data_IF_930911661815
#
_entry.id   IF_930911661815
#
_cell.length_a   1.000
_cell.length_b   1.000
_cell.length_c   1.000
_cell.angle_alpha   90.00
_cell.angle_beta   90.00
_cell.angle_gamma   90.00
#
_symmetry.space_group_name_H-M   'P 1'
#
loop_
_entity.id
_entity.type
_entity.pdbx_description
1 polymer ?
#
# COMPACT_ATOMS: atom_id res chain seq x y z
N UNK A 1 -42.39 -20.07 -37.53
CA UNK A 1 -41.27 -20.90 -37.01
C UNK A 1 -40.15 -19.83 -37.46
N UNK A 2 -40.09 -18.76 -37.99
CA UNK A 2 -38.74 -17.60 -38.10
C UNK A 2 -38.73 -17.28 -37.03
N UNK A 3 -39.56 -16.45 -35.90
CA UNK A 3 -39.04 -15.80 -34.74
C UNK A 3 -38.32 -16.63 -33.77
N UNK A 4 -38.57 -17.94 -33.60
CA UNK A 4 -37.79 -19.21 -32.73
C UNK A 4 -35.69 -19.05 -33.29
N UNK A 5 -35.66 -19.22 -34.56
CA UNK A 5 -34.10 -18.80 -34.97
C UNK A 5 -33.43 -17.39 -34.72
N UNK A 6 -34.24 -16.52 -34.69
CA UNK A 6 -33.57 -15.16 -34.13
C UNK A 6 -32.99 -15.18 -33.07
N UNK A 7 -33.46 -15.90 -32.04
CA UNK A 7 -33.43 -15.90 -30.60
C UNK A 7 -32.41 -16.60 -29.71
N UNK A 8 -32.06 -17.34 -31.31
CA UNK A 8 -31.08 -18.67 -30.84
C UNK A 8 -29.77 -17.85 -31.16
N UNK A 9 -29.22 -17.31 -32.66
CA UNK A 9 -28.59 -16.46 -33.12
C UNK A 9 -27.75 -15.52 -32.06
N UNK A 10 -28.74 -14.62 -32.06
CA UNK A 10 -28.43 -13.48 -30.66
C UNK A 10 -28.31 -14.22 -29.34
N UNK A 11 -28.25 -15.68 -28.53
CA UNK A 11 -28.16 -15.87 -27.87
C UNK A 11 -26.81 -16.47 -28.08
N UNK A 12 -26.13 -16.97 -28.90
CA UNK A 12 -25.01 -17.97 -29.06
C UNK A 12 -23.95 -16.47 -29.04
N UNK A 13 -24.13 -15.56 -29.76
CA UNK A 13 -23.03 -14.38 -30.08
C UNK A 13 -23.00 -13.55 -28.78
N UNK A 14 -23.81 -12.93 -27.87
CA UNK A 14 -23.67 -12.64 -26.32
C UNK A 14 -23.74 -13.42 -25.71
N UNK A 15 -23.76 -14.83 -25.75
CA UNK A 15 -22.55 -15.65 -24.95
C UNK A 15 -21.12 -16.10 -25.36
N UNK A 16 -20.29 -15.62 -26.31
CA UNK A 16 -19.37 -15.69 -26.72
C UNK A 16 -18.92 -14.27 -26.67
N UNK A 17 -19.31 -13.04 -26.77
CA UNK A 17 -18.84 -11.46 -26.21
C UNK A 17 -18.91 -11.81 -24.34
N UNK A 18 -19.29 -12.36 -23.84
CA UNK A 18 -19.79 -12.65 -22.37
C UNK A 18 -18.38 -13.26 -21.86
N UNK A 19 -17.87 -14.64 -22.31
CA UNK A 19 -17.02 -15.65 -22.42
C UNK A 19 -15.51 -14.72 -22.88
N UNK A 20 -15.33 -13.66 -23.66
CA UNK A 20 -14.05 -12.68 -24.17
C UNK A 20 -13.84 -11.95 -22.98
N UNK A 21 -14.92 -11.05 -22.85
CA UNK A 21 -14.65 -10.08 -22.04
C UNK A 21 -14.62 -10.10 -20.16
N UNK A 22 -14.83 -11.00 -20.17
CA UNK A 22 -15.05 -11.76 -18.72
C UNK A 22 -13.53 -12.49 -18.69
N UNK A 23 -13.07 -13.26 -19.10
CA UNK A 23 -11.81 -13.64 -19.31
C UNK A 23 -10.60 -12.85 -19.84
N UNK A 24 -10.87 -11.99 -20.49
CA UNK A 24 -9.41 -11.08 -20.44
C UNK A 24 -9.68 -9.94 -19.80
N UNK A 25 -10.69 -9.16 -18.48
CA UNK A 25 -10.64 -8.23 -17.49
C UNK A 25 -10.19 -8.86 -16.50
N UNK A 26 -10.89 -10.34 -16.27
CA UNK A 26 -10.10 -10.87 -14.68
C UNK A 26 -8.56 -10.98 -14.73
N UNK A 27 -7.77 -10.96 -15.70
CA UNK A 27 -6.04 -11.00 -15.62
C UNK A 27 -5.54 -9.61 -15.18
N UNK A 28 -6.20 -8.62 -15.07
CA UNK A 28 -6.00 -7.15 -14.33
C UNK A 28 -6.19 -6.91 -13.06
N UNK A 29 -7.17 -8.03 -12.91
CA UNK A 29 -7.82 -7.82 -11.26
C UNK A 29 -6.48 -8.23 -10.06
N UNK A 30 -6.04 -8.76 -10.25
CA UNK A 30 -4.81 -9.74 -9.55
C UNK A 30 -3.83 -9.06 -9.52
N UNK A 31 -2.95 -7.89 -10.01
CA UNK A 31 -2.33 -7.17 -10.41
C UNK A 31 -2.20 -5.60 -9.65
N UNK A 32 -2.85 -4.93 -9.04
CA UNK A 32 -3.09 -3.59 -8.47
C UNK A 32 -3.80 -3.54 -7.49
N UNK A 33 -2.69 -3.49 -6.70
CA UNK A 33 -2.75 -2.83 -5.15
C UNK A 33 -2.13 -1.29 -5.09
N UNK A 34 -2.43 -0.72 -6.30
CA UNK A 34 -1.97 0.90 -6.37
C UNK A 34 -2.89 1.50 -5.18
N UNK A 35 -2.86 1.40 -3.89
CA UNK A 35 -3.36 2.31 -3.23
C UNK A 35 -2.80 3.54 -3.22
N UNK A 36 -2.81 4.69 -3.39
CA UNK A 36 -2.01 5.77 -3.64
C UNK A 36 -2.37 6.46 -2.24
N UNK A 37 -2.96 5.91 -0.72
CA UNK A 37 -3.03 6.50 0.27
C UNK A 37 -2.55 5.30 1.34
N UNK A 38 -1.66 4.42 0.91
CA UNK A 38 -0.83 3.53 1.77
C UNK A 38 0.69 3.25 0.74
N UNK A 39 1.72 4.05 1.32
CA UNK A 39 2.92 3.73 0.56
C UNK A 39 3.34 1.89 1.10
N UNK A 40 2.74 1.01 1.96
CA UNK A 40 3.22 0.02 2.22
C UNK A 40 2.94 -0.99 1.25
N UNK A 41 4.55 -1.54 0.55
CA UNK A 41 4.52 -2.27 0.05
C UNK A 41 3.95 -3.01 -1.58
N UNK A 42 4.36 -1.96 -2.47
CA UNK A 42 3.74 -2.16 -3.89
C UNK A 42 4.94 -2.42 -4.39
N UNK A 43 6.56 -3.44 -3.73
CA UNK A 43 7.79 -3.78 -4.07
C UNK A 43 7.65 -4.97 -4.86
N UNK A 44 6.35 -5.63 -4.80
CA UNK A 44 6.32 -6.90 -5.41
C UNK A 44 6.10 -6.23 -6.80
N UNK A 45 6.68 -5.60 -8.14
CA UNK A 45 6.18 -5.68 -9.82
C UNK A 45 6.12 -7.15 -9.84
N UNK A 46 5.22 -7.80 -10.84
CA UNK A 46 5.67 -8.55 -11.70
C UNK A 46 6.80 -8.92 -12.66
N UNK A 47 6.82 -9.81 -13.70
CA UNK A 47 7.65 -10.02 -14.41
C UNK A 47 8.48 -8.38 -15.10
N UNK A 48 9.57 -8.32 -15.97
CA UNK A 48 9.75 -7.50 -16.12
C UNK A 48 8.55 -6.43 -17.52
N UNK A 49 7.69 -7.38 -18.22
CA UNK A 49 6.87 -7.18 -19.11
C UNK A 49 5.43 -6.36 -18.60
N UNK A 50 5.35 -6.03 -16.75
CA UNK A 50 4.45 -5.56 -15.98
C UNK A 50 3.20 -6.75 -15.33
N UNK A 51 3.66 -7.89 -16.32
CA UNK A 51 2.62 -9.18 -15.92
C UNK A 51 3.24 -10.48 -14.99
N UNK A 52 2.04 -10.84 -14.61
CA UNK A 52 2.20 -11.90 -13.38
C UNK A 52 1.62 -13.47 -14.24
N UNK A 53 2.45 -14.15 -14.45
CA UNK A 53 2.43 -15.57 -15.48
C UNK A 53 2.18 -16.34 -14.09
N UNK A 54 0.87 -16.26 -13.24
CA UNK A 54 0.31 -16.93 -12.40
C UNK A 54 -0.19 -18.22 -12.74
N UNK A 55 -0.67 -18.98 -14.54
CA UNK A 55 -1.30 -19.51 -14.94
C UNK A 55 -0.07 -20.83 -14.91
N UNK A 56 1.66 -20.58 -14.10
CA UNK A 56 2.25 -21.31 -14.23
C UNK A 56 2.72 -21.49 -12.55
N UNK A 57 3.47 -22.73 -11.94
CA UNK A 57 3.72 -22.54 -10.22
C UNK A 57 5.20 -21.83 -11.45
N UNK A 58 5.22 -21.07 -9.86
CA UNK A 58 6.89 -20.02 -9.93
C UNK A 58 8.09 -20.91 -9.54
N UNK A 59 9.49 -20.64 -9.76
CA UNK A 59 10.23 -21.21 -9.30
C UNK A 59 10.92 -20.52 -8.18
N UNK A 60 11.53 -21.24 -7.20
CA UNK A 60 12.24 -20.85 -6.08
C UNK A 60 13.09 -19.31 -6.39
N UNK A 61 13.92 -19.13 -7.75
CA UNK A 61 14.33 -18.13 -7.98
C UNK A 61 13.90 -17.37 -9.00
N UNK A 62 12.95 -17.38 -9.41
CA UNK A 62 11.76 -16.63 -9.68
C UNK A 62 11.26 -15.46 -8.65
N UNK A 63 10.80 -16.43 -7.43
CA UNK A 63 10.53 -15.88 -6.46
C UNK A 63 11.94 -14.96 -5.28
N UNK A 64 12.72 -15.51 -5.98
CA UNK A 64 14.28 -14.85 -4.87
C UNK A 64 14.69 -13.46 -5.55
N UNK A 65 14.33 -13.43 -6.90
CA UNK A 65 14.65 -12.18 -7.40
C UNK A 65 13.93 -11.17 -7.61
N UNK A 66 11.93 -11.18 -7.48
CA UNK A 66 11.68 -10.62 -6.91
C UNK A 66 11.59 -9.99 -5.87
N UNK A 67 11.98 -11.11 -4.82
CA UNK A 67 11.88 -10.69 -3.98
C UNK A 67 13.63 -9.71 -2.85
N UNK A 68 14.67 -9.84 -4.03
CA UNK A 68 15.77 -8.85 -3.60
C UNK A 68 15.20 -7.26 -4.77
N UNK A 69 14.58 -7.60 -5.42
CA UNK A 69 14.44 -6.32 -6.15
C UNK A 69 13.76 -5.56 -4.69
N UNK A 70 12.33 -6.46 -4.38
CA UNK A 70 11.85 -5.41 -3.59
C UNK A 70 12.08 -5.07 -2.29
N UNK A 71 13.04 -6.11 -2.07
CA UNK A 71 14.47 -5.88 -0.67
C UNK A 71 14.94 -4.62 -0.98
N UNK A 72 15.07 -3.99 -1.89
CA UNK A 72 16.59 -3.06 -2.83
C UNK A 72 15.39 -1.60 -2.72
N UNK A 73 13.93 -1.89 -3.25
CA UNK A 73 12.96 -0.65 -3.29
C UNK A 73 12.76 -0.42 -1.40
N UNK A 74 12.50 -1.31 -0.78
CA UNK A 74 12.30 -0.79 0.49
C UNK A 74 13.30 -0.17 1.02
N UNK A 75 14.69 -0.91 0.77
CA UNK A 75 15.53 0.52 1.45
C UNK A 75 15.76 1.80 0.85
N UNK A 76 15.57 1.64 -0.37
CA UNK A 76 15.37 3.06 -0.39
C UNK A 76 14.29 4.11 -0.13
N UNK A 77 13.77 3.26 0.11
CA UNK A 77 11.91 4.77 0.51
C UNK A 77 11.89 4.29 2.49
N UNK A 78 12.82 3.70 2.95
CA UNK A 78 13.33 3.86 4.14
C UNK A 78 13.80 4.89 4.21
N UNK A 79 12.74 6.13 4.71
CA UNK A 79 13.86 7.57 5.01
C UNK A 79 14.63 6.97 5.86
N UNK A 80 15.95 7.83 5.59
CA UNK A 80 16.96 7.44 6.55
C UNK A 80 16.62 8.81 7.27
N UNK A 81 15.76 8.66 8.50
CA UNK A 81 14.75 9.69 9.31
C UNK A 81 16.16 10.07 10.22
N UNK A 82 16.84 9.86 10.05
CA UNK A 82 17.90 10.39 11.42
C UNK A 82 18.04 12.37 11.62
N UNK A 83 17.03 12.53 10.25
CA UNK A 83 17.27 14.32 10.82
C UNK A 83 16.09 14.96 11.62
N UNK A 84 15.11 13.29 11.78
CA UNK A 84 13.54 14.02 12.77
C UNK A 84 13.78 12.96 13.75
N UNK A 85 14.42 12.24 13.95
CA UNK A 85 14.58 11.00 15.15
C UNK A 85 14.61 12.12 16.94
N UNK A 86 15.27 13.20 16.57
CA UNK A 86 15.43 14.17 17.85
C UNK A 86 15.65 15.77 17.64
N UNK A 87 15.26 16.11 16.98
CA UNK A 87 15.63 17.36 16.91
C UNK A 87 15.94 18.12 18.19
N UNK A 88 16.81 19.04 18.01
CA UNK A 88 17.40 19.92 19.67
C UNK A 88 16.15 20.86 20.03
N UNK A 89 14.97 21.51 19.12
CA UNK A 89 13.65 22.32 19.14
C UNK A 89 13.01 21.42 20.53
N UNK A 90 13.02 19.43 20.04
CA UNK A 90 12.14 18.84 21.12
C UNK A 90 12.75 18.98 22.19
N UNK A 91 13.75 19.20 22.55
CA UNK A 91 14.73 18.88 24.27
C UNK A 91 14.45 20.66 24.35
N UNK A 92 14.08 21.12 23.78
CA UNK A 92 13.83 22.82 24.22
C UNK A 92 12.49 23.06 24.62
N UNK A 93 11.97 22.47 23.88
CA UNK A 93 10.30 22.18 24.55
C UNK A 93 10.13 21.38 25.69
N UNK A 94 10.50 20.00 25.57
CA UNK A 94 10.66 19.65 27.02
C UNK A 94 11.03 20.20 28.40
N UNK A 95 12.09 20.96 27.83
CA UNK A 95 12.82 21.89 29.37
C UNK A 95 12.57 22.87 29.54
N UNK A 96 10.82 23.53 28.68
CA UNK A 96 10.17 24.61 28.70
C UNK A 96 9.36 24.27 29.61
N UNK A 97 9.06 23.58 29.43
CA UNK A 97 7.17 22.27 30.07
C UNK A 97 7.87 22.21 31.53
N UNK A 98 9.47 21.34 31.38
CA UNK A 98 9.63 21.21 33.11
C UNK A 98 9.51 22.31 33.89
N UNK A 99 10.12 23.82 33.37
CA UNK A 99 10.33 24.97 33.96
C UNK A 99 9.19 25.25 34.41
N UNK A 100 7.75 25.37 33.29
CA UNK A 100 6.91 25.57 33.73
C UNK A 100 6.20 25.24 34.81
N UNK A 101 5.70 23.92 34.71
CA UNK A 101 5.35 22.84 36.03
C UNK A 101 5.86 23.01 37.45
N UNK A 102 7.54 23.55 36.99
CA UNK A 102 8.38 23.74 38.48
C UNK A 102 7.14 25.25 39.14
N UNK A 103 6.72 26.26 38.22
CA UNK A 103 6.27 27.42 38.81
C UNK A 103 5.48 27.22 39.03
N UNK A 104 4.18 26.58 38.32
CA UNK A 104 2.85 25.79 38.72
C UNK A 104 2.59 25.38 40.05
N UNK A 105 3.81 24.54 40.44
CA UNK A 105 3.90 23.93 41.52
C UNK A 105 4.08 24.75 43.03
N UNK A 106 5.05 25.93 42.66
CA UNK A 106 5.22 26.89 43.85
C UNK A 106 3.87 28.16 44.06
N UNK A 107 3.38 28.23 42.77
CA UNK A 107 1.93 28.89 43.12
C UNK A 107 1.50 28.23 43.89
N UNK A 108 0.93 26.58 43.54
CA UNK A 108 0.14 26.05 44.19
C UNK A 108 0.43 25.84 45.52
N UNK A 109 1.39 25.83 45.95
CA UNK A 109 2.03 25.61 47.47
C UNK A 109 1.97 26.62 48.36
N UNK A 110 1.91 27.93 47.47
CA UNK A 110 1.91 28.87 47.93
C UNK A 110 0.34 29.29 48.72
N UNK A 111 -0.60 28.67 47.53
CA UNK A 111 -2.16 29.19 47.68
C UNK A 111 -2.75 27.62 49.13
N UNK A 112 -2.18 26.63 49.22
CA UNK A 112 -2.57 26.27 50.01
C UNK A 112 -1.84 26.19 51.25
N UNK A 113 -0.72 27.33 51.06
CA UNK A 113 -0.54 27.86 52.87
C UNK A 113 -0.98 28.98 53.42
N UNK A 114 -1.50 29.97 52.26
CA UNK A 114 -3.05 31.23 52.72
C UNK A 114 -3.77 30.07 53.06
#
# INVERSE_FOLDING_TARGET
MLFKLSRLIYFTSAASICITNICFNSSKLLAQTNNQNNPQLGCLSGYPDGTFRGDRAMTRYEFAAALAACLNQVEQNIPNQTNGLAPKSDLENLVQRQQKLNQELQELNNRVKD
#
